data_IF_118776704601
#
_entry.id   IF_118776704601
#
_cell.length_a   1.000
_cell.length_b   1.000
_cell.length_c   1.000
_cell.angle_alpha   90.00
_cell.angle_beta   90.00
_cell.angle_gamma   90.00
#
_symmetry.space_group_name_H-M   'P 1'
#
loop_
_entity.id
_entity.type
_entity.pdbx_description
1 polymer ?
#
# COMPACT_ATOMS: atom_id res chain seq x y z
N UNK A 1 13.16 28.76 -23.85
CA UNK A 1 13.01 28.88 -22.92
C UNK A 1 11.60 28.82 -21.93
N UNK A 2 10.67 27.65 -21.86
CA UNK A 2 9.48 27.75 -21.03
C UNK A 2 9.40 27.45 -19.29
N UNK A 3 8.98 28.19 -19.09
CA UNK A 3 8.46 27.71 -17.80
C UNK A 3 8.55 26.39 -17.00
N UNK A 4 10.01 26.01 -16.20
CA UNK A 4 10.35 25.10 -15.24
C UNK A 4 9.37 25.59 -14.18
N UNK A 5 7.85 25.19 -14.15
CA UNK A 5 6.73 25.20 -13.64
C UNK A 5 6.56 23.51 -13.31
N UNK A 6 7.00 22.65 -12.83
CA UNK A 6 6.44 21.92 -12.43
C UNK A 6 6.28 21.90 -10.90
N UNK A 7 4.60 22.16 -10.41
CA UNK A 7 4.02 22.52 -9.62
C UNK A 7 4.65 22.78 -7.83
N UNK A 8 4.95 24.00 -7.29
CA UNK A 8 5.55 23.58 -5.70
C UNK A 8 5.04 22.36 -5.01
N UNK A 9 3.32 22.79 -5.73
CA UNK A 9 2.16 21.42 -4.72
C UNK A 9 2.37 20.34 -4.96
N UNK A 10 3.16 19.68 -6.34
CA UNK A 10 3.51 18.16 -6.78
C UNK A 10 4.50 17.82 -5.87
N UNK A 11 5.84 18.00 -5.50
CA UNK A 11 6.36 17.46 -4.78
C UNK A 11 5.88 17.93 -3.36
N UNK A 12 4.94 18.50 -3.02
CA UNK A 12 4.39 18.62 -1.53
C UNK A 12 3.31 17.91 -1.13
N UNK A 13 2.64 17.25 -2.30
CA UNK A 13 1.39 16.25 -2.12
C UNK A 13 2.67 14.78 -1.97
N UNK A 14 3.36 14.57 -2.59
CA UNK A 14 4.72 13.45 -2.61
C UNK A 14 4.58 13.33 -1.13
N UNK A 15 5.31 13.91 -0.38
CA UNK A 15 6.10 14.09 1.02
C UNK A 15 4.88 13.77 1.72
N UNK A 16 3.50 14.71 1.62
CA UNK A 16 2.70 14.85 2.59
C UNK A 16 1.98 13.14 2.61
N UNK A 17 1.76 12.64 1.47
CA UNK A 17 1.56 11.35 1.37
C UNK A 17 2.54 10.30 2.15
N UNK A 18 3.81 10.52 1.79
CA UNK A 18 4.81 9.90 2.28
C UNK A 18 4.70 9.78 3.73
N UNK A 19 4.77 10.80 4.35
CA UNK A 19 4.24 10.93 6.06
C UNK A 19 3.24 10.32 6.30
N UNK A 20 2.23 10.42 5.91
CA UNK A 20 0.76 9.57 6.04
C UNK A 20 0.81 8.11 5.50
N UNK A 21 1.92 7.65 4.79
CA UNK A 21 1.61 5.97 4.21
C UNK A 21 2.63 5.84 5.83
N UNK A 22 3.90 6.41 5.97
CA UNK A 22 4.94 5.63 7.12
C UNK A 22 4.53 5.62 8.73
N UNK A 23 3.97 7.15 9.37
CA UNK A 23 3.74 8.09 10.67
C UNK A 23 2.60 7.69 10.80
N UNK A 24 1.34 7.48 9.96
CA UNK A 24 -0.24 6.93 10.67
C UNK A 24 -0.37 5.77 11.05
N UNK A 25 -0.52 6.01 12.57
CA UNK A 25 -0.92 4.55 12.85
C UNK A 25 -2.03 4.10 12.79
N UNK A 26 -3.30 5.04 12.48
CA UNK A 26 -4.21 4.41 12.38
C UNK A 26 -4.61 3.93 10.60
N UNK A 27 -4.12 4.48 9.40
CA UNK A 27 -3.57 3.83 8.42
C UNK A 27 -3.16 2.56 8.53
N UNK A 28 -2.08 2.17 9.47
CA UNK A 28 -0.93 0.84 9.80
C UNK A 28 -2.59 -0.20 10.27
N UNK A 29 -3.25 0.29 11.35
CA UNK A 29 -3.93 -0.40 12.66
C UNK A 29 -5.05 -0.94 11.59
N UNK A 30 -5.35 0.20 11.04
CA UNK A 30 -6.98 -0.42 9.59
C UNK A 30 -6.66 -1.91 9.04
N UNK A 31 -5.64 -1.95 8.48
CA UNK A 31 -5.15 -2.96 7.39
C UNK A 31 -4.76 -3.60 8.71
N UNK A 32 -4.03 -3.55 9.31
CA UNK A 32 -3.97 -5.00 10.46
C UNK A 32 -5.02 -5.78 10.91
N UNK A 33 -5.82 -4.86 11.52
CA UNK A 33 -7.16 -5.53 12.09
C UNK A 33 -7.56 -6.02 10.83
N UNK A 34 -8.19 -5.89 9.40
CA UNK A 34 -8.41 -6.51 8.09
C UNK A 34 -7.74 -7.86 8.28
N UNK A 35 -6.56 -7.53 8.03
CA UNK A 35 -5.91 -8.73 8.07
C UNK A 35 -5.97 -9.64 9.05
N UNK A 36 -6.31 -9.42 10.40
CA UNK A 36 -6.67 -10.57 11.48
C UNK A 36 -7.57 -10.88 11.22
N UNK A 37 -8.88 -9.83 10.67
CA UNK A 37 -10.05 -10.90 10.56
C UNK A 37 -10.36 -11.71 9.47
N UNK A 38 -9.59 -11.37 8.62
CA UNK A 38 -9.24 -12.23 7.18
C UNK A 38 -8.53 -13.50 7.03
N UNK A 39 -7.47 -13.30 7.79
CA UNK A 39 -5.94 -14.29 8.11
C UNK A 39 -7.06 -15.47 8.33
N UNK A 40 -7.68 -16.10 8.82
CA UNK A 40 -8.90 -17.24 9.12
C UNK A 40 -8.06 -18.42 8.16
N UNK A 41 -9.07 -17.92 6.66
CA UNK A 41 -8.87 -18.86 5.85
C UNK A 41 -7.86 -19.22 5.50
N UNK A 42 -6.51 -18.52 5.19
CA UNK A 42 -5.30 -18.97 4.88
C UNK A 42 -4.74 -20.12 5.08
N UNK A 43 -4.54 -21.35 4.21
CA UNK A 43 -3.81 -22.24 4.77
C UNK A 43 -2.10 -22.01 4.69
N UNK A 44 -1.64 -22.86 6.19
CA UNK A 44 -0.45 -22.37 5.94
C UNK A 44 0.41 -23.85 5.46
N UNK A 45 -0.73 -25.00 5.67
CA UNK A 45 0.19 -26.38 5.26
C UNK A 45 0.05 -26.30 3.72
N UNK A 46 -0.52 -25.50 2.92
CA UNK A 46 -0.64 -25.80 1.39
C UNK A 46 0.55 -24.85 0.75
N UNK A 47 0.89 -26.15 0.10
CA UNK A 47 2.43 -26.05 -0.60
C UNK A 47 1.97 -25.43 -1.72
N UNK A 48 0.57 -25.78 -2.73
CA UNK A 48 0.66 -25.44 -3.89
C UNK A 48 -0.01 -24.16 -3.04
N UNK A 49 0.52 -22.90 -4.08
CA UNK A 49 -0.03 -21.71 -4.87
C UNK A 49 -1.52 -22.11 -5.71
N UNK A 50 -1.91 -23.11 -5.31
CA UNK A 50 -3.32 -23.07 -6.27
C UNK A 50 -4.34 -22.42 -5.81
N UNK A 51 -4.64 -20.88 -6.52
CA UNK A 51 -4.89 -20.30 -6.45
C UNK A 51 -6.13 -20.16 -6.24
N UNK A 52 -6.95 -20.48 -4.61
CA UNK A 52 -8.61 -20.49 -4.03
C UNK A 52 -8.87 -19.19 -4.80
N UNK A 53 -9.73 -19.19 -5.09
CA UNK A 53 -10.42 -18.45 -5.59
C UNK A 53 -10.73 -16.92 -4.76
N UNK A 54 -10.77 -17.38 -3.31
CA UNK A 54 -11.04 -16.64 -2.30
C UNK A 54 -9.79 -16.31 -1.73
N UNK A 55 -8.71 -16.55 -1.99
CA UNK A 55 -7.21 -15.46 -1.66
C UNK A 55 -7.41 -14.45 -2.98
N UNK A 56 -7.61 -14.65 -4.12
CA UNK A 56 -7.77 -13.96 -4.94
C UNK A 56 -9.06 -12.71 -4.62
N UNK A 57 -10.11 -12.71 -4.35
CA UNK A 57 -11.19 -11.91 -3.85
C UNK A 57 -10.61 -11.37 -2.68
N UNK A 58 -9.85 -11.91 -1.81
CA UNK A 58 -9.39 -11.13 -0.59
C UNK A 58 -8.40 -9.93 -1.26
N UNK A 59 -7.27 -10.24 -2.22
CA UNK A 59 -6.79 -9.41 -2.75
C UNK A 59 -7.31 -8.37 -3.32
N UNK A 60 -8.76 -8.71 -4.10
CA UNK A 60 -9.34 -7.66 -4.72
C UNK A 60 -9.32 -6.76 -3.23
N UNK A 61 -10.38 -6.95 -2.43
CA UNK A 61 -11.02 -6.38 -1.24
C UNK A 61 -9.49 -5.40 -0.75
N UNK A 62 -8.61 -6.03 -0.29
CA UNK A 62 -7.76 -5.48 -0.02
C UNK A 62 -6.99 -4.37 -0.30
N UNK A 63 -7.13 -4.41 -1.63
CA UNK A 63 -6.53 -3.77 -2.77
C UNK A 63 -7.45 -2.17 -2.88
N UNK A 64 -8.81 -2.78 -2.80
CA UNK A 64 -9.32 -1.53 -2.86
C UNK A 64 -9.75 -0.71 -2.08
N UNK A 65 -9.82 -1.58 -0.67
CA UNK A 65 -9.57 -0.57 0.77
C UNK A 65 -8.07 0.18 0.58
N UNK A 66 -7.51 -0.30 0.31
CA UNK A 66 -5.84 0.74 0.48
C UNK A 66 -5.81 1.68 -0.46
N UNK A 67 -6.47 1.41 -1.84
CA UNK A 67 -6.42 2.63 -2.95
C UNK A 67 -7.73 3.36 -2.57
N UNK A 68 -8.72 3.55 -1.30
CA UNK A 68 -9.21 4.04 -1.41
C UNK A 68 -9.10 5.56 -0.45
N UNK A 69 -8.03 4.50 0.64
CA UNK A 69 -7.87 5.30 1.78
C UNK A 69 -7.09 6.65 0.92
N UNK A 70 -5.61 5.97 0.75
CA UNK A 70 -4.88 6.62 -0.31
C UNK A 70 -5.59 7.76 -1.08
N UNK A 71 -6.27 7.16 -1.74
CA UNK A 71 -6.95 8.49 -3.04
C UNK A 71 -7.97 9.20 -1.64
N UNK A 72 -8.81 8.74 -1.18
CA UNK A 72 -9.35 9.54 0.19
C UNK A 72 -8.20 10.96 0.67
N UNK A 73 -7.16 10.56 1.30
CA UNK A 73 -6.08 11.31 2.05
C UNK A 73 -6.08 12.17 0.77
N UNK A 74 -5.03 11.85 -0.52
CA UNK A 74 -4.79 12.91 -1.84
C UNK A 74 -6.18 14.00 -2.19
N UNK A 75 -6.77 13.45 -2.28
CA UNK A 75 -8.08 13.99 -2.57
C UNK A 75 -8.40 15.80 -1.26
N UNK A 76 -8.19 14.72 0.14
CA UNK A 76 -8.32 15.72 1.25
C UNK A 76 -7.27 16.87 1.35
N UNK A 77 -6.47 16.45 0.86
CA UNK A 77 -4.59 16.97 0.61
C UNK A 77 -4.93 18.07 -0.68
N UNK A 78 -6.27 18.35 -1.53
CA UNK A 78 -6.21 18.97 -2.80
C UNK A 78 -5.73 18.66 -3.65
N UNK A 79 -5.40 17.42 -3.83
CA UNK A 79 -5.08 17.24 -5.53
C UNK A 79 -5.72 15.44 -5.58
N UNK A 80 -5.25 15.58 -7.24
CA UNK A 80 -5.76 14.09 -7.60
C UNK A 80 -4.87 12.70 -7.67
N UNK A 81 -5.02 11.87 -7.69
CA UNK A 81 -4.38 10.82 -7.67
C UNK A 81 -3.48 10.93 -8.87
N UNK A 82 -4.22 11.36 -10.10
CA UNK A 82 -3.24 11.70 -11.18
C UNK A 82 -2.26 12.15 -10.92
N UNK A 83 -2.45 13.92 -10.81
CA UNK A 83 -1.22 14.33 -9.77
C UNK A 83 -0.13 13.79 -9.11
N UNK A 84 -0.83 13.37 -8.19
CA UNK A 84 0.60 12.59 -7.50
C UNK A 84 1.08 11.36 -8.01
N UNK A 85 0.89 10.22 -9.39
CA UNK A 85 1.08 9.18 -9.55
C UNK A 85 2.38 10.26 -10.52
N UNK A 86 1.97 11.48 -11.72
CA UNK A 86 2.74 12.00 -11.96
C UNK A 86 3.73 12.45 -11.46
N UNK A 87 3.82 12.86 -10.12
CA UNK A 87 4.73 13.43 -9.16
C UNK A 87 5.90 12.49 -9.07
N UNK A 88 5.29 11.43 -8.93
CA UNK A 88 6.13 10.22 -8.32
C UNK A 88 6.99 9.90 -9.76
N UNK A 89 6.20 9.69 -11.00
CA UNK A 89 6.73 9.29 -12.16
C UNK A 89 7.79 10.70 -12.66
N UNK A 90 7.69 12.22 -12.46
CA UNK A 90 8.85 12.56 -12.51
C UNK A 90 9.82 12.42 -11.44
N UNK A 91 9.58 12.38 -10.32
CA UNK A 91 10.63 12.13 -9.22
C UNK A 91 11.88 11.10 -9.90
N UNK A 92 10.94 10.01 -10.10
CA UNK A 92 11.79 8.77 -10.33
C UNK A 92 12.54 8.58 -11.74
N UNK A 93 11.83 10.11 -12.81
CA UNK A 93 13.06 10.14 -14.12
C UNK A 93 14.21 11.19 -13.64
N UNK A 94 14.17 11.55 -12.20
CA UNK A 94 15.29 12.86 -11.69
C UNK A 94 16.50 11.72 -11.29
N UNK A 95 15.57 11.13 -10.09
CA UNK A 95 16.71 10.33 -9.40
C UNK A 95 15.64 8.99 -8.72
N UNK A 96 15.96 7.89 -9.58
CA UNK A 96 15.02 6.55 -9.17
C UNK A 96 15.62 6.22 -7.89
N UNK A 97 16.42 6.59 -6.55
CA UNK A 97 16.90 6.32 -5.22
C UNK A 97 15.99 7.52 -4.75
N UNK A 98 15.56 8.80 -5.32
CA UNK A 98 15.12 9.52 -4.06
C UNK A 98 13.94 8.76 -3.49
N UNK A 99 13.38 9.75 -1.98
CA UNK A 99 12.48 9.12 -0.91
C UNK A 99 10.91 9.19 -2.07
N UNK A 100 10.76 10.16 -2.65
CA UNK A 100 9.42 10.03 -3.36
C UNK A 100 9.33 8.79 -4.89
N UNK A 101 10.58 8.52 -5.14
CA UNK A 101 10.36 7.49 -5.79
C UNK A 101 10.50 5.92 -5.84
N UNK A 102 11.06 6.01 -4.00
CA UNK A 102 11.13 4.46 -3.51
C UNK A 102 9.66 4.30 -2.96
N UNK A 103 9.27 5.64 -2.41
CA UNK A 103 7.52 5.29 -1.83
C UNK A 103 6.60 5.05 -2.88
N UNK A 104 6.87 5.25 -4.21
CA UNK A 104 6.03 4.61 -5.49
C UNK A 104 6.27 3.06 -5.66
N UNK A 105 7.28 2.86 -5.69
CA UNK A 105 7.71 1.28 -5.85
C UNK A 105 7.51 0.74 -4.29
N UNK A 106 7.32 1.16 -3.40
CA UNK A 106 6.90 0.81 -2.31
C UNK A 106 5.54 0.42 -2.15
N UNK A 107 4.55 1.83 -2.60
CA UNK A 107 2.90 1.21 -2.53
C UNK A 107 2.82 0.33 -3.51
N UNK A 108 3.43 0.38 -4.64
CA UNK A 108 2.90 -0.73 -6.12
C UNK A 108 3.34 -2.55 -5.51
N UNK A 109 4.23 -2.67 -4.44
CA UNK A 109 4.91 -3.58 -4.15
C UNK A 109 3.81 -4.16 -3.10
N UNK A 110 3.23 -2.62 -2.01
CA UNK A 110 2.50 -3.62 -1.21
C UNK A 110 0.94 -3.93 -1.36
N UNK A 111 0.70 -3.95 -3.08
CA UNK A 111 -0.64 -4.32 -3.60
C UNK A 111 -0.26 -5.29 -4.38
N UNK A 112 0.89 -5.73 -4.45
CA UNK A 112 1.54 -7.00 -5.20
C UNK A 112 0.99 -8.08 -4.55
N UNK A 113 0.27 -9.02 -5.44
CA UNK A 113 -0.34 -10.16 -4.54
C UNK A 113 0.54 -11.29 -3.70
N UNK A 114 2.12 -11.33 -4.19
CA UNK A 114 3.11 -12.28 -3.57
C UNK A 114 3.28 -11.18 -1.84
N UNK A 115 3.01 -10.01 -2.09
CA UNK A 115 3.65 -9.49 -0.52
C UNK A 115 2.02 -9.63 0.15
N UNK A 116 1.05 -8.86 -0.21
CA UNK A 116 -0.33 -9.53 0.04
C UNK A 116 -0.61 -11.05 0.79
N UNK A 117 0.25 -11.96 0.29
CA UNK A 117 -0.21 -13.35 0.70
C UNK A 117 0.92 -13.98 1.54
N UNK A 118 2.02 -13.04 1.54
CA UNK A 118 3.34 -13.22 2.66
C UNK A 118 2.37 -12.86 3.91
N UNK A 119 2.43 -11.23 3.91
CA UNK A 119 1.05 -10.35 5.66
C UNK A 119 0.07 -10.88 5.57
N UNK A 120 -0.23 -12.13 4.75
CA UNK A 120 -1.63 -12.40 5.40
C UNK A 120 -0.89 -14.17 6.29
N UNK A 121 -0.02 -14.49 5.58
CA UNK A 121 0.82 -15.48 6.13
C UNK A 121 1.17 -15.66 7.59
N UNK A 122 1.97 -14.33 7.62
CA UNK A 122 2.64 -13.75 8.75
C UNK A 122 1.60 -13.62 10.09
N UNK A 123 0.08 -12.91 9.58
CA UNK A 123 -0.79 -12.73 10.59
C UNK A 123 -1.26 -13.54 11.22
N UNK A 124 -1.56 -14.98 10.28
CA UNK A 124 -1.89 -16.46 10.48
C UNK A 124 -1.12 -16.95 11.37
N UNK A 125 0.17 -17.03 11.36
CA UNK A 125 1.03 -17.33 12.13
C UNK A 125 1.33 -16.93 13.46
N UNK A 126 0.64 -15.52 13.82
CA UNK A 126 1.00 -14.66 14.83
C UNK A 126 -0.22 -15.02 15.57
N UNK A 127 -1.37 -15.60 15.07
CA UNK A 127 -2.53 -15.41 15.89
C UNK A 127 -2.29 -17.34 16.66
N UNK A 128 -1.84 -18.11 15.51
CA UNK A 128 -1.33 -19.31 15.71
C UNK A 128 -0.73 -19.26 17.23
N UNK A 129 0.44 -18.95 17.02
CA UNK A 129 1.14 -18.30 17.85
C UNK A 129 0.89 -17.98 19.61
N UNK A 130 -0.21 -16.93 19.61
CA UNK A 130 -0.92 -16.34 20.75
C UNK A 130 -1.77 -17.13 21.14
N UNK A 131 -2.34 -18.41 20.43
CA UNK A 131 -3.53 -18.74 20.84
C UNK A 131 -3.17 -20.03 21.17
N UNK A 132 -1.45 -20.64 21.53
CA UNK A 132 -1.11 -21.63 22.40
C UNK A 132 -0.25 -21.24 23.48
N UNK A 133 -0.48 -20.01 24.27
CA UNK A 133 0.19 -19.41 24.97
C UNK A 133 -1.03 -19.04 26.74
#
# INVERSE_FOLDING_TARGET
GGAKYGSMDSVGIVKRVTNYFFDDDEFEAEFERWCEEKCAVVDLDSKTTEQRLEYTSLHEEFKAMYEAKLEGFIEKEGSTVLEFFTAIREAQEVDEHSEEATLGTIMLATTDYSVFMQMMRDFKEGQLKSSHK
#
